data_IF_265132573644
#
_entry.id   IF_265132573644
#
_cell.length_a   1.000
_cell.length_b   1.000
_cell.length_c   1.000
_cell.angle_alpha   90.00
_cell.angle_beta   90.00
_cell.angle_gamma   90.00
#
_symmetry.space_group_name_H-M   'P 1'
#
loop_
_entity.id
_entity.type
_entity.pdbx_description
1 polymer ?
#
# COMPACT_ATOMS: atom_id res chain seq x y z
N UNK A 1 -10.43 8.10 6.05
CA UNK A 1 -9.20 8.91 7.62
C UNK A 1 -8.75 10.17 6.99
N UNK A 2 -8.36 10.53 7.99
CA UNK A 2 -7.65 12.01 7.75
C UNK A 2 -6.08 12.09 7.10
N UNK A 3 -6.05 12.36 6.24
CA UNK A 3 -4.42 12.70 6.07
C UNK A 3 -3.30 12.84 6.60
N UNK A 4 -2.48 12.05 7.17
CA UNK A 4 -1.62 12.54 8.33
C UNK A 4 0.06 12.68 7.62
N UNK A 5 0.01 12.84 6.49
CA UNK A 5 1.77 13.52 5.65
C UNK A 5 1.63 14.67 6.39
N UNK A 6 1.09 15.68 6.29
CA UNK A 6 1.06 17.19 6.78
C UNK A 6 1.54 16.88 7.93
N UNK A 7 1.07 16.16 8.84
CA UNK A 7 1.65 16.18 10.68
C UNK A 7 3.05 15.61 10.57
N UNK A 8 3.64 14.03 9.49
CA UNK A 8 4.96 13.78 9.23
C UNK A 8 5.61 14.83 8.67
N UNK A 9 5.11 15.38 7.99
CA UNK A 9 5.75 16.63 7.17
C UNK A 9 6.64 17.69 8.59
N UNK A 10 5.48 18.41 9.67
CA UNK A 10 5.99 19.05 10.73
C UNK A 10 6.42 18.41 11.80
N UNK A 11 6.31 16.86 11.85
CA UNK A 11 7.43 16.06 12.79
C UNK A 11 9.00 15.99 12.56
N UNK A 12 9.36 15.44 11.32
CA UNK A 12 10.82 15.67 11.00
C UNK A 12 11.18 16.73 10.70
N UNK A 13 10.46 17.93 10.35
CA UNK A 13 11.50 18.92 10.44
C UNK A 13 12.30 19.14 8.80
N UNK A 14 11.60 19.26 7.90
CA UNK A 14 12.74 18.72 6.71
C UNK A 14 13.07 17.72 6.37
N UNK A 15 13.14 17.00 7.25
CA UNK A 15 14.23 15.57 6.99
C UNK A 15 13.28 14.55 6.32
N UNK A 16 13.66 13.46 5.48
CA UNK A 16 13.00 12.30 5.22
C UNK A 16 12.32 11.35 6.42
N UNK A 17 11.64 10.39 5.84
CA UNK A 17 11.82 9.40 7.10
C UNK A 17 12.39 7.87 6.41
N UNK A 18 12.90 7.16 7.04
CA UNK A 18 13.70 5.82 7.09
C UNK A 18 12.82 4.87 6.22
N UNK A 19 11.16 5.08 6.49
CA UNK A 19 10.53 3.88 6.48
C UNK A 19 8.79 4.53 6.18
N UNK A 20 7.90 4.17 5.08
CA UNK A 20 6.61 4.78 4.47
C UNK A 20 6.53 3.15 4.74
N UNK A 21 5.10 3.16 5.42
CA UNK A 21 3.97 2.12 5.24
C UNK A 21 2.86 2.16 4.28
N UNK A 22 2.52 1.92 3.33
CA UNK A 22 1.63 1.87 3.18
C UNK A 22 0.60 0.62 2.73
N UNK A 23 -0.82 0.91 3.34
CA UNK A 23 -1.53 -0.09 4.43
C UNK A 23 -3.14 0.00 4.08
N UNK A 24 -3.58 -0.68 4.20
CA UNK A 24 -4.76 -0.90 3.97
C UNK A 24 -5.79 -0.05 3.07
N UNK A 25 -5.16 0.01 1.93
CA UNK A 25 -6.29 0.56 0.89
C UNK A 25 -6.36 -0.22 -0.40
N UNK A 26 -7.43 0.01 -1.26
CA UNK A 26 -7.21 -0.30 -2.90
C UNK A 26 -5.83 0.36 -3.31
N UNK A 27 -5.05 -0.06 -4.29
CA UNK A 27 -4.28 -0.20 -5.26
C UNK A 27 -4.14 2.02 -5.27
N UNK A 28 -5.05 2.07 -6.00
CA UNK A 28 -5.32 3.85 -6.44
C UNK A 28 -4.54 4.27 -5.15
N UNK A 29 -4.85 4.24 -3.66
CA UNK A 29 -4.34 4.77 -2.28
C UNK A 29 -3.16 4.84 -2.59
N UNK A 30 -2.57 3.81 -2.61
CA UNK A 30 -0.71 3.53 -2.92
C UNK A 30 -0.24 4.77 -3.15
N UNK A 31 -0.40 4.61 -4.53
CA UNK A 31 -0.08 5.22 -5.53
C UNK A 31 -0.35 7.03 -4.98
N UNK A 32 -1.62 7.30 -4.86
CA UNK A 32 -1.76 8.98 -4.63
C UNK A 32 -0.97 9.09 -3.24
N UNK A 33 -0.81 8.54 -1.90
CA UNK A 33 0.12 8.56 -0.87
C UNK A 33 1.43 8.33 -1.13
N UNK A 34 1.95 7.26 -2.17
CA UNK A 34 3.37 7.52 -2.70
C UNK A 34 3.58 8.79 -3.58
N UNK A 35 2.58 9.38 -4.55
CA UNK A 35 3.20 10.39 -4.89
C UNK A 35 2.97 11.74 -4.13
N UNK A 36 2.10 11.63 -3.68
CA UNK A 36 1.93 13.10 -2.26
C UNK A 36 3.30 12.60 -1.14
N UNK A 37 3.68 11.46 -0.72
CA UNK A 37 5.29 11.59 0.01
C UNK A 37 6.32 11.88 -0.65
N UNK A 38 6.62 11.73 -2.18
CA UNK A 38 7.36 12.52 -2.87
C UNK A 38 7.16 13.67 -2.89
N UNK A 39 6.27 14.25 -3.20
CA UNK A 39 5.94 15.80 -3.47
C UNK A 39 6.24 16.72 -2.48
N UNK A 40 6.19 15.95 -1.34
CA UNK A 40 6.44 16.41 0.37
C UNK A 40 8.25 16.09 0.71
N UNK A 41 8.69 15.54 -0.17
CA UNK A 41 10.17 15.21 0.01
C UNK A 41 10.43 14.01 1.55
N UNK A 42 9.33 13.58 1.54
CA UNK A 42 9.18 12.77 2.80
C UNK A 42 10.50 11.24 2.37
N UNK A 43 10.28 11.06 0.82
CA UNK A 43 11.02 9.62 0.52
C UNK A 43 12.60 10.47 0.32
N UNK A 44 13.14 10.04 1.47
CA UNK A 44 15.02 10.47 0.49
C UNK A 44 15.65 9.35 0.07
N UNK A 45 16.61 9.65 -0.14
CA UNK A 45 17.80 8.49 -0.06
C UNK A 45 17.19 7.57 0.86
N UNK A 46 17.49 6.01 0.22
CA UNK A 46 17.96 4.47 1.18
C UNK A 46 16.23 4.64 2.12
N UNK A 47 15.67 5.34 1.88
CA UNK A 47 14.16 5.04 2.47
C UNK A 47 13.67 4.45 1.85
N UNK A 48 13.03 2.76 2.75
CA UNK A 48 12.30 1.66 2.25
C UNK A 48 10.88 2.40 2.13
N UNK A 49 10.19 1.50 1.37
CA UNK A 49 8.60 1.91 1.13
C UNK A 49 8.02 0.22 1.19
N UNK A 50 7.80 -0.02 2.58
CA UNK A 50 6.53 -1.10 2.21
C UNK A 50 5.38 -1.42 1.66
N UNK A 51 4.69 -1.82 1.11
CA UNK A 51 3.17 -2.48 0.26
C UNK A 51 2.59 -3.51 0.62
N UNK A 52 1.79 -3.76 1.23
CA UNK A 52 1.19 -4.53 1.35
C UNK A 52 0.01 -5.26 0.39
N UNK A 53 -0.17 -6.78 0.87
CA UNK A 53 -1.05 -7.19 -0.80
C UNK A 53 -1.27 -7.05 -1.75
N UNK A 54 -0.18 -7.01 -2.10
CA UNK A 54 0.36 -6.51 -3.43
C UNK A 54 0.42 -7.71 -4.95
N UNK A 55 0.25 -8.76 -4.40
CA UNK A 55 -0.26 -9.81 -5.31
C UNK A 55 -1.57 -10.00 -4.61
N UNK A 56 -2.21 -10.77 -3.91
CA UNK A 56 -3.69 -10.36 -3.23
C UNK A 56 -4.49 -9.55 -2.29
N UNK A 57 -5.24 -8.60 -2.44
CA UNK A 57 -5.81 -8.58 -3.68
C UNK A 57 -5.14 -8.06 -5.20
N UNK A 58 -3.89 -7.48 -4.92
CA UNK A 58 -3.61 -6.86 -5.86
C UNK A 58 -2.85 -5.52 -5.78
N UNK A 59 -1.66 -5.01 -6.54
CA UNK A 59 -1.77 -3.83 -6.54
C UNK A 59 -0.63 -3.64 -7.97
N UNK A 60 -1.10 -4.24 -9.02
CA UNK A 60 -0.40 -4.42 -10.43
C UNK A 60 0.01 -2.64 -10.89
N UNK A 61 -0.75 -1.38 -11.01
CA UNK A 61 0.22 -0.29 -11.08
C UNK A 61 0.99 0.14 -10.38
N UNK A 62 0.61 -0.18 -9.02
CA UNK A 62 1.92 0.40 -7.82
C UNK A 62 2.96 -0.75 -8.49
N UNK A 63 3.18 -1.97 -8.47
CA UNK A 63 4.17 -3.19 -8.65
C UNK A 63 4.76 -2.43 -10.00
N UNK A 64 4.25 -2.52 -10.92
CA UNK A 64 4.51 -2.11 -12.63
C UNK A 64 5.36 0.09 -12.12
N UNK A 65 4.62 0.76 -11.57
CA UNK A 65 5.38 1.82 -11.22
C UNK A 65 6.86 1.91 -10.28
N UNK A 66 6.63 1.15 -9.42
CA UNK A 66 8.06 0.94 -8.61
C UNK A 66 8.89 0.38 -9.06
N UNK A 67 8.45 -0.76 -9.95
CA UNK A 67 9.81 -1.78 -11.11
C UNK A 67 10.23 -1.06 -12.20
N UNK A 68 9.39 -0.23 -12.93
CA UNK A 68 9.66 1.06 -14.05
C UNK A 68 10.30 1.95 -13.46
N UNK A 69 10.28 2.25 -12.07
CA UNK A 69 11.50 3.69 -12.01
C UNK A 69 12.66 3.15 -11.10
N UNK A 70 13.86 3.41 -12.14
CA UNK A 70 15.11 3.45 -12.29
C UNK A 70 15.49 3.69 -10.51
N UNK A 71 14.58 4.56 -9.86
CA UNK A 71 14.70 4.95 -8.42
C UNK A 71 14.63 3.84 -7.46
N UNK A 72 14.04 3.55 -7.78
CA UNK A 72 13.30 2.23 -6.59
C UNK A 72 14.38 0.68 -7.43
N UNK A 73 14.76 0.06 -5.84
CA UNK A 73 14.97 -1.29 -5.88
C UNK A 73 13.91 -2.07 -5.47
N UNK A 74 13.04 -2.65 -6.43
CA UNK A 74 12.01 -3.76 -5.80
C UNK A 74 12.32 -5.25 -5.49
N UNK A 75 11.60 -5.67 -4.05
CA UNK A 75 11.90 -7.15 -4.13
C UNK A 75 10.37 -7.33 -3.46
N UNK A 76 10.00 -9.17 -3.88
CA UNK A 76 8.54 -9.32 -3.14
C UNK A 76 9.04 -10.41 -1.97
N UNK A 77 8.63 -9.77 -1.19
CA UNK A 77 8.45 -10.51 0.38
C UNK A 77 7.26 -11.28 0.76
N UNK A 78 7.09 -12.52 0.71
CA UNK A 78 5.98 -13.82 1.13
C UNK A 78 6.06 -13.42 2.81
N UNK A 79 5.16 -13.47 3.48
CA UNK A 79 4.55 -13.13 4.56
C UNK A 79 3.40 -14.30 5.28
N UNK A 80 3.96 -15.01 6.33
CA UNK A 80 3.02 -15.92 6.77
C UNK A 80 2.26 -14.97 7.80
N UNK A 81 0.90 -15.05 7.29
CA UNK A 81 -0.32 -14.66 8.30
C UNK A 81 -0.90 -15.51 9.38
N UNK A 82 -0.74 -15.31 10.51
CA UNK A 82 -0.48 -16.36 11.93
C UNK A 82 -2.08 -16.30 12.03
N UNK A 83 -2.88 -17.66 11.69
CA UNK A 83 -4.48 -17.25 11.60
C UNK A 83 -4.99 -17.86 10.60
N UNK A 84 -4.63 -17.29 9.51
CA UNK A 84 -5.48 -17.67 8.39
C UNK A 84 -4.39 -19.27 7.52
N UNK A 85 -5.69 -20.25 7.80
CA UNK A 85 -5.47 -21.98 7.34
C UNK A 85 -4.64 -21.57 6.43
N UNK A 86 -4.27 -21.07 5.22
CA UNK A 86 -4.00 -21.12 4.03
C UNK A 86 -3.19 -19.60 3.23
N UNK A 87 -3.20 -18.68 4.16
CA UNK A 87 -2.76 -17.46 3.12
C UNK A 87 -1.29 -16.76 3.25
N UNK A 88 -0.65 -17.10 2.50
CA UNK A 88 0.72 -16.64 2.09
C UNK A 88 -0.25 -15.33 1.65
N UNK A 89 0.76 -13.67 2.39
CA UNK A 89 0.74 -12.86 1.80
C UNK A 89 1.78 -12.00 1.46
N UNK A 90 1.79 -10.89 0.64
CA UNK A 90 2.80 -10.68 -0.19
C UNK A 90 3.30 -9.14 -0.11
N UNK A 91 4.30 -8.77 0.27
CA UNK A 91 4.16 -7.73 0.84
C UNK A 91 5.61 -7.07 -0.45
N UNK A 92 5.65 -5.98 -1.33
CA UNK A 92 6.44 -4.97 -2.11
C UNK A 92 7.55 -4.14 -1.04
N UNK A 93 8.41 -5.07 -0.80
CA UNK A 93 10.24 -3.66 -0.67
C UNK A 93 10.36 -3.13 -1.36
N UNK A 94 10.44 -2.12 -1.39
CA UNK A 94 10.74 -0.75 -2.53
C UNK A 94 12.02 0.16 -1.82
N UNK A 95 13.45 0.27 -1.91
CA UNK A 95 14.54 0.88 -1.72
C UNK A 95 14.63 1.53 -2.76
N UNK A 96 14.49 3.31 -2.21
CA UNK A 96 15.50 4.02 -3.15
C UNK A 96 16.62 4.58 -3.01
N UNK A 97 17.15 4.28 -4.33
CA UNK A 97 18.43 4.31 -4.89
C UNK A 97 19.30 5.67 -4.87
N UNK A 98 20.49 5.69 -3.68
CA UNK A 98 20.97 7.26 -4.51
C UNK A 98 21.94 7.75 -5.54
N UNK A 99 21.92 6.76 -6.83
CA UNK A 99 22.64 6.45 -7.55
C UNK A 99 22.32 6.40 -8.80
N UNK A 100 20.81 6.55 -8.53
CA UNK A 100 19.30 6.37 -9.99
C UNK A 100 19.79 7.93 -10.39
N UNK A 101 21.55 8.12 -10.91
CA UNK A 101 21.36 9.19 -11.28
C UNK A 101 19.72 9.72 -12.67
N UNK A 102 19.52 11.09 -13.24
CA UNK A 102 18.27 11.35 -13.44
C UNK A 102 19.18 10.82 -15.19
N UNK A 103 19.30 9.81 -15.64
CA UNK A 103 19.09 9.25 -17.06
C UNK A 103 18.14 9.32 -16.95
N UNK A 104 17.53 10.05 -17.56
CA UNK A 104 15.76 9.80 -18.55
C UNK A 104 15.52 8.66 -18.68
N UNK A 105 15.42 7.52 -18.16
CA UNK A 105 15.00 6.17 -19.05
C UNK A 105 13.46 6.25 -19.33
N UNK A 106 13.01 6.26 -20.89
CA UNK A 106 12.35 6.38 -21.24
C UNK A 106 11.21 5.69 -20.69
N UNK A 107 10.52 6.00 -20.19
CA UNK A 107 9.66 5.76 -19.10
C UNK A 107 9.22 4.01 -19.97
N UNK A 108 9.35 2.77 -19.51
CA UNK A 108 8.66 2.23 -20.16
C UNK A 108 7.54 1.45 -20.68
N UNK A 109 6.88 1.91 -21.43
CA UNK A 109 5.67 1.47 -21.85
C UNK A 109 4.51 0.39 -20.81
N UNK A 110 3.67 0.95 -20.29
CA UNK A 110 2.82 -0.15 -19.54
C UNK A 110 3.01 -1.59 -19.99
N UNK A 111 2.67 -2.48 -19.73
CA UNK A 111 2.25 -3.89 -20.22
C UNK A 111 0.55 -3.44 -20.74
N UNK A 112 0.16 -4.50 -21.94
CA UNK A 112 -0.81 -3.95 -22.56
C UNK A 112 -2.03 -5.14 -21.25
N UNK A 113 -1.34 -5.87 -20.58
CA UNK A 113 -2.48 -6.40 -19.81
C UNK A 113 -2.72 -5.67 -18.42
N UNK A 114 -1.80 -4.70 -18.05
CA UNK A 114 -1.94 -4.07 -16.83
C UNK A 114 -3.19 -3.41 -16.48
N UNK A 115 -3.95 -2.81 -17.45
CA UNK A 115 -5.44 -2.70 -17.15
C UNK A 115 -6.30 -3.73 -16.67
N UNK A 116 -6.20 -5.06 -17.37
CA UNK A 116 -7.39 -6.14 -17.01
C UNK A 116 -6.63 -5.82 -15.37
N UNK A 117 -5.47 -6.36 -15.26
CA UNK A 117 -5.10 -7.12 -13.84
C UNK A 117 -5.25 -5.78 -12.83
N UNK A 118 -5.51 -4.41 -13.16
CA UNK A 118 -6.02 -3.44 -12.12
C UNK A 118 -7.26 -3.41 -12.04
N UNK A 119 -8.06 -3.97 -12.99
CA UNK A 119 -9.85 -4.29 -12.98
C UNK A 119 -9.62 -5.57 -11.98
N UNK A 120 -8.94 -6.34 -12.35
CA UNK A 120 -9.29 -7.58 -11.38
C UNK A 120 -9.02 -7.12 -10.01
N UNK A 121 -7.86 -6.78 -9.57
CA UNK A 121 -7.23 -6.24 -8.56
C UNK A 121 -8.73 -5.57 -7.78
N UNK A 122 -9.11 -4.52 -8.32
CA UNK A 122 -9.82 -3.60 -7.70
C UNK A 122 -11.07 -4.71 -7.02
N UNK A 123 -11.76 -5.58 -8.19
CA UNK A 123 -12.53 -6.60 -8.16
C UNK A 123 -12.26 -7.22 -6.77
N UNK A 124 -11.07 -7.54 -6.12
CA UNK A 124 -10.77 -8.39 -5.56
C UNK A 124 -10.95 -7.42 -3.70
N UNK A 125 -10.44 -6.13 -4.10
CA UNK A 125 -10.38 -5.71 -2.97
C UNK A 125 -11.42 -5.03 -2.29
N UNK A 126 -12.77 -4.82 -3.27
CA UNK A 126 -14.12 -4.88 -2.88
C UNK A 126 -14.64 -5.96 -1.82
N UNK A 127 -14.39 -7.19 -2.55
CA UNK A 127 -14.98 -8.68 -2.22
C UNK A 127 -14.40 -8.79 -0.77
N UNK A 128 -12.44 -8.26 -0.19
CA UNK A 128 -12.04 -8.52 0.84
C UNK A 128 -12.86 -7.79 1.98
N UNK A 129 -13.00 -6.32 1.48
CA UNK A 129 -13.58 -4.95 2.24
C UNK A 129 -15.23 -5.64 2.97
N UNK A 130 -16.07 -6.75 1.87
CA UNK A 130 -17.34 -7.29 2.59
C UNK A 130 -17.14 -8.32 3.14
N UNK A 131 -15.77 -9.04 3.20
CA UNK A 131 -15.74 -10.30 3.98
C UNK A 131 -14.94 -9.91 5.35
N UNK A 132 -14.40 -8.78 5.39
CA UNK A 132 -13.49 -8.26 6.37
C UNK A 132 -14.93 -7.39 7.47
N UNK A 133 -15.94 -7.16 6.83
CA UNK A 133 -17.01 -6.18 7.79
C UNK A 133 -17.15 -7.39 8.52
N UNK A 134 -17.00 -6.72 9.76
CA UNK A 134 -17.39 -7.92 10.81
C UNK A 134 -18.76 -8.62 11.20
N UNK A 135 -18.75 -9.86 10.81
CA UNK A 135 -20.12 -10.52 10.75
C UNK A 135 -20.82 -10.22 11.92
N UNK A 136 -21.59 -9.59 12.36
CA UNK A 136 -22.42 -8.99 13.35
C UNK A 136 -21.46 -8.95 14.29
N UNK A 137 -21.22 -7.71 14.88
CA UNK A 137 -21.73 -6.80 15.62
C UNK A 137 -22.99 -7.26 16.62
N UNK A 138 -22.90 -8.04 17.57
CA UNK A 138 -24.48 -9.07 18.40
C UNK A 138 -25.12 -7.74 18.11
N UNK A 139 -26.11 -7.52 17.05
CA UNK A 139 -27.22 -6.52 17.55
C UNK A 139 -27.72 -6.60 19.33
N UNK A 140 -27.43 -5.81 19.73
CA UNK A 140 -27.38 -5.48 21.65
C UNK A 140 -28.26 -6.56 21.89
N UNK A 141 -27.96 -7.31 22.53
CA UNK A 141 -28.74 -7.84 23.74
C UNK A 141 -29.73 -7.12 24.21
N UNK A 142 -30.87 -6.75 23.99
CA UNK A 142 -31.92 -5.79 24.79
C UNK A 142 -31.06 -5.68 26.04
N UNK A 143 -31.13 -4.29 26.76
CA UNK A 143 -30.97 -4.41 27.95
C UNK A 143 -32.25 -4.71 29.19
N UNK A 144 -31.86 -6.36 29.70
CA UNK A 144 -33.00 -6.37 30.13
C UNK A 144 -33.09 -5.57 31.51
N UNK A 145 -34.26 -4.85 31.41
CA UNK A 145 -34.68 -4.47 32.28
C UNK A 145 -35.10 -5.30 33.72
N UNK A 146 -34.00 -4.75 34.59
CA UNK A 146 -33.68 -5.19 35.63
C UNK A 146 -34.99 -4.29 37.02
N UNK A 147 -36.61 -4.37 36.20
CA UNK A 147 -37.22 -4.03 37.08
C UNK A 147 -37.12 -4.67 38.59
N UNK A 148 -36.51 -3.54 39.60
CA UNK A 148 -37.03 -3.24 40.83
C UNK A 148 -38.76 -3.63 41.01
#
# INVERSE_FOLDING_TARGET
PEDCLPAVVRSVGGHSVDLALLHGGAETQYLAELERAEELGLLGLECAVLADHVLRPGAPRFLWRMHSAPRYSVELVGVTEPGIARGEDWLALCISRPNAAVEASEAAAPPPELPSLTAESARLWRRRQHAEAPAGQPRGRDPVAERF
#
